data_IF_957325834051
#
_entry.id   IF_957325834051
#
_cell.length_a   1.000
_cell.length_b   1.000
_cell.length_c   1.000
_cell.angle_alpha   90.00
_cell.angle_beta   90.00
_cell.angle_gamma   90.00
#
_symmetry.space_group_name_H-M   'P 1'
#
loop_
_entity.id
_entity.type
_entity.pdbx_description
1 polymer ?
#
# COMPACT_ATOMS: atom_id res chain seq x y z
N UNK A 1 8.32 -6.98 -18.20
CA UNK A 1 8.38 -6.45 -19.36
C UNK A 1 8.06 -5.39 -19.77
N UNK A 2 6.44 -5.58 -19.87
CA UNK A 2 5.73 -4.34 -20.46
C UNK A 2 5.73 -3.19 -19.20
N UNK A 3 5.34 -3.15 -18.11
CA UNK A 3 5.77 -1.96 -17.04
C UNK A 3 7.12 -1.22 -17.20
N UNK A 4 8.11 -1.87 -17.94
CA UNK A 4 9.63 -1.33 -17.65
C UNK A 4 9.31 -0.72 -19.40
N UNK A 5 8.92 -1.27 -20.53
CA UNK A 5 8.73 -0.79 -21.61
C UNK A 5 8.02 0.72 -21.49
N UNK A 6 6.88 0.36 -20.64
CA UNK A 6 5.68 1.34 -20.39
C UNK A 6 6.52 2.97 -19.59
N UNK A 7 7.20 2.55 -18.84
CA UNK A 7 7.86 3.15 -18.18
C UNK A 7 9.44 3.76 -18.79
N UNK A 8 9.46 3.81 -19.91
CA UNK A 8 10.39 4.31 -21.00
C UNK A 8 11.88 4.03 -20.31
N UNK A 9 11.99 2.68 -19.75
CA UNK A 9 13.47 2.05 -19.62
C UNK A 9 13.89 1.90 -20.91
N UNK A 10 15.39 2.15 -20.98
CA UNK A 10 15.84 1.26 -22.11
C UNK A 10 16.67 0.23 -22.15
N UNK A 11 15.40 -0.70 -21.77
CA UNK A 11 15.71 -2.50 -21.95
C UNK A 11 16.65 -3.17 -22.54
N UNK A 12 16.63 -2.46 -24.08
CA UNK A 12 17.48 -3.09 -25.23
C UNK A 12 19.34 -2.60 -24.95
N UNK A 13 19.56 -1.98 -23.91
CA UNK A 13 21.11 -1.81 -23.75
C UNK A 13 21.28 -2.63 -22.94
N UNK A 14 22.73 -2.68 -23.21
CA UNK A 14 23.85 -3.16 -22.08
C UNK A 14 24.06 -2.56 -20.69
N UNK A 15 22.97 -2.47 -20.48
CA UNK A 15 22.70 -1.62 -19.09
C UNK A 15 21.72 -2.40 -17.98
N UNK A 16 22.15 -2.60 -16.82
CA UNK A 16 21.21 -3.24 -16.01
C UNK A 16 19.79 -2.56 -15.01
N UNK A 17 18.57 -2.38 -16.34
CA UNK A 17 17.40 -1.39 -15.25
C UNK A 17 16.71 -2.40 -14.34
N UNK A 18 16.49 -2.07 -13.16
CA UNK A 18 15.73 -2.35 -12.26
C UNK A 18 14.27 -1.67 -12.55
N UNK A 19 13.29 -2.30 -12.26
CA UNK A 19 11.83 -2.20 -11.84
C UNK A 19 11.55 -3.38 -10.75
N UNK A 20 10.23 -2.39 -10.36
CA UNK A 20 9.38 -2.81 -9.52
C UNK A 20 8.16 -2.19 -9.58
N UNK A 21 7.48 -3.16 -10.21
CA UNK A 21 5.83 -3.02 -10.61
C UNK A 21 4.99 -3.72 -9.26
N UNK A 22 4.30 -2.63 -8.83
CA UNK A 22 3.64 -2.91 -7.40
C UNK A 22 2.14 -3.14 -7.73
N UNK A 23 1.03 -4.27 -8.12
CA UNK A 23 -0.28 -4.27 -8.53
C UNK A 23 -0.98 -4.43 -7.63
N UNK A 24 -2.18 -4.76 -7.96
CA UNK A 24 -3.02 -5.15 -6.58
C UNK A 24 -3.14 -6.20 -5.97
N UNK A 25 -3.14 -7.81 -6.45
CA UNK A 25 -2.36 -8.91 -6.12
C UNK A 25 -0.56 -9.34 -6.06
N UNK A 26 -0.03 -8.69 -6.82
CA UNK A 26 1.25 -9.01 -6.94
C UNK A 26 2.19 -8.10 -7.24
N UNK A 27 3.63 -8.15 -6.25
CA UNK A 27 4.70 -7.22 -6.41
C UNK A 27 5.80 -7.85 -7.33
N UNK A 28 6.06 -7.36 -8.66
CA UNK A 28 6.71 -8.16 -9.39
C UNK A 28 7.98 -6.98 -9.40
N UNK A 29 9.57 -7.62 -9.19
CA UNK A 29 10.67 -6.80 -8.93
C UNK A 29 11.81 -7.80 -10.30
N UNK A 30 12.53 -6.99 -11.14
CA UNK A 30 12.95 -7.73 -12.49
C UNK A 30 14.26 -6.64 -12.80
N UNK A 31 15.31 -7.08 -13.12
CA UNK A 31 16.63 -6.28 -14.01
C UNK A 31 16.24 -6.64 -15.04
N UNK A 32 16.24 -5.79 -15.63
CA UNK A 32 16.09 -5.99 -17.26
C UNK A 32 18.00 -5.67 -17.88
N UNK A 33 18.29 -5.89 -18.86
CA UNK A 33 19.18 -6.09 -19.69
C UNK A 33 19.35 -6.58 -21.25
N UNK A 34 19.52 -6.31 -22.18
CA UNK A 34 19.62 -6.69 -23.60
C UNK A 34 18.16 -7.17 -24.03
N UNK A 35 17.18 -6.32 -23.76
CA UNK A 35 16.11 -7.51 -24.11
C UNK A 35 15.42 -8.24 -23.11
N UNK A 36 16.68 -8.89 -22.54
CA UNK A 36 15.88 -9.86 -21.71
C UNK A 36 15.55 -9.51 -19.72
N UNK A 37 15.35 -10.58 -19.76
CA UNK A 37 15.32 -10.53 -17.68
C UNK A 37 16.13 -11.36 -17.32
N UNK A 38 16.76 -10.74 -16.62
CA UNK A 38 18.32 -11.02 -15.65
C UNK A 38 18.17 -11.75 -14.52
N UNK A 39 17.24 -11.24 -13.62
CA UNK A 39 16.78 -11.15 -12.03
C UNK A 39 15.37 -11.05 -11.99
N UNK A 40 14.44 -11.95 -11.73
CA UNK A 40 13.19 -11.76 -10.93
C UNK A 40 13.29 -12.19 -9.79
N UNK A 41 12.27 -11.78 -9.03
CA UNK A 41 11.17 -11.79 -8.02
C UNK A 41 9.55 -11.64 -8.17
N UNK A 42 8.88 -12.47 -8.01
CA UNK A 42 7.56 -12.23 -7.48
C UNK A 42 6.97 -12.25 -6.17
N UNK A 43 6.46 -11.11 -6.13
CA UNK A 43 5.58 -11.79 -4.54
C UNK A 43 4.24 -11.51 -4.51
N UNK A 44 3.52 -12.41 -3.97
CA UNK A 44 1.48 -12.81 -3.49
C UNK A 44 1.69 -11.45 -2.72
N UNK A 45 2.09 -10.27 -2.35
CA UNK A 45 1.74 -9.10 -1.74
C UNK A 45 1.66 -8.25 -2.66
N UNK A 46 0.88 -7.32 -2.86
CA UNK A 46 0.50 -5.90 -3.13
C UNK A 46 -0.44 -5.18 -2.31
N UNK A 47 -0.94 -4.40 -3.23
CA UNK A 47 -2.38 -3.58 -3.02
C UNK A 47 -3.40 -4.23 -2.29
N UNK A 48 -3.82 -5.22 -2.67
CA UNK A 48 -4.72 -6.15 -1.29
C UNK A 48 -4.54 -6.54 -0.09
N UNK A 49 -3.32 -7.20 0.21
CA UNK A 49 -2.96 -6.98 1.63
C UNK A 49 -2.40 -5.64 2.29
N UNK A 50 -2.40 -4.35 1.25
CA UNK A 50 -2.70 -3.26 1.60
C UNK A 50 -3.64 -2.97 2.46
N UNK A 51 -5.07 -3.08 1.19
CA UNK A 51 -6.27 -2.74 1.94
C UNK A 51 -7.05 -4.16 3.47
N UNK A 52 -6.43 -5.01 2.88
CA UNK A 52 -6.37 -5.84 4.36
C UNK A 52 -6.06 -5.31 5.86
N UNK A 53 -4.87 -4.60 5.25
CA UNK A 53 -4.13 -4.33 6.77
C UNK A 53 -4.76 -3.17 7.42
N UNK A 54 -5.43 -2.56 6.34
CA UNK A 54 -6.28 -1.08 6.57
C UNK A 54 -7.41 -1.83 7.83
N UNK A 55 -8.31 -2.55 7.16
CA UNK A 55 -9.55 -3.40 7.26
C UNK A 55 -9.30 -4.49 8.78
N UNK A 56 -7.85 -4.86 9.27
CA UNK A 56 -7.58 -5.55 10.32
C UNK A 56 -6.74 -4.20 11.67
N UNK A 57 -6.46 -3.10 11.05
CA UNK A 57 -6.41 -2.26 11.80
C UNK A 57 -7.52 -1.35 12.48
N UNK A 58 -8.70 -1.22 11.57
CA UNK A 58 -9.79 -0.66 11.98
C UNK A 58 -10.20 -1.61 12.94
N UNK A 59 -10.14 -2.80 12.91
CA UNK A 59 -10.97 -3.62 13.56
C UNK A 59 -10.27 -3.86 14.91
N UNK A 60 -8.94 -4.12 15.09
CA UNK A 60 -8.08 -4.48 16.09
C UNK A 60 -7.97 -3.28 17.15
N UNK A 61 -7.85 -2.22 16.32
CA UNK A 61 -7.71 -1.00 17.33
C UNK A 61 -8.99 -0.23 17.81
N UNK A 62 -9.87 0.00 16.60
CA UNK A 62 -11.12 0.86 16.83
C UNK A 62 -12.29 -0.13 17.14
N UNK A 63 -12.69 -1.17 17.06
CA UNK A 63 -13.78 -2.14 16.68
C UNK A 63 -14.33 -2.27 15.86
N UNK A 64 -14.46 -1.48 14.86
CA UNK A 64 -15.09 -1.19 13.89
C UNK A 64 -14.32 -2.06 12.21
N UNK A 65 -16.03 -2.18 12.28
CA UNK A 65 -15.74 -3.21 10.53
C UNK A 65 -15.89 -2.65 9.83
N UNK A 66 -14.89 -2.59 8.53
CA UNK A 66 -15.02 -1.73 7.55
C UNK A 66 -15.26 -2.63 6.18
N UNK A 67 -15.99 -2.34 5.24
CA UNK A 67 -16.25 -2.79 3.91
C UNK A 67 -14.69 -2.42 3.19
N UNK A 68 -14.15 -3.66 1.97
CA UNK A 68 -13.16 -3.53 1.32
C UNK A 68 -12.74 -2.07 0.68
N UNK A 69 -13.91 -1.51 -0.15
CA UNK A 69 -13.88 -0.11 -0.32
C UNK A 69 -13.69 0.34 -0.28
N UNK A 70 -14.33 0.87 1.26
CA UNK A 70 -14.08 1.81 2.42
C UNK A 70 -12.54 1.63 3.11
N UNK A 71 -12.06 0.51 3.01
CA UNK A 71 -10.11 0.35 3.00
C UNK A 71 -9.61 1.08 2.29
N UNK A 72 -10.10 0.62 1.08
CA UNK A 72 -9.10 0.91 -0.30
C UNK A 72 -9.35 2.58 -0.10
N UNK A 73 -10.53 3.44 -0.02
CA UNK A 73 -10.80 4.53 0.28
C UNK A 73 -9.36 5.20 1.30
N UNK A 74 -9.40 4.73 2.24
CA UNK A 74 -8.61 4.90 3.39
C UNK A 74 -6.84 4.72 3.48
N UNK A 75 -7.03 4.04 2.74
CA UNK A 75 -5.52 3.69 1.38
C UNK A 75 -5.54 4.75 0.46
N UNK A 76 -5.68 5.03 -0.35
CA UNK A 76 -5.65 6.46 -0.80
C UNK A 76 -5.71 7.62 -0.30
N UNK A 77 -6.79 7.81 0.29
CA UNK A 77 -6.61 9.06 1.29
C UNK A 77 -5.41 9.46 2.21
N UNK A 78 -5.06 8.61 2.79
CA UNK A 78 -4.19 8.71 3.96
C UNK A 78 -3.02 7.80 4.26
N UNK A 79 -2.63 6.47 3.05
CA UNK A 79 -1.75 5.97 3.38
C UNK A 79 -0.21 6.18 2.93
N UNK A 80 0.79 5.88 3.44
CA UNK A 80 2.10 6.73 3.60
C UNK A 80 2.83 5.20 3.58
N UNK A 81 3.71 5.02 2.94
CA UNK A 81 5.04 4.14 3.53
C UNK A 81 5.96 4.98 3.88
N UNK A 82 6.00 6.31 4.06
CA UNK A 82 7.30 7.20 5.40
C UNK A 82 6.86 8.30 5.88
N UNK A 83 6.92 8.79 6.91
CA UNK A 83 6.59 10.39 7.57
C UNK A 83 6.65 10.89 6.51
N UNK A 84 5.67 11.73 6.88
CA UNK A 84 5.40 12.94 5.84
C UNK A 84 5.77 14.36 6.28
N UNK A 85 5.96 14.97 5.34
CA UNK A 85 6.81 16.78 6.18
C UNK A 85 5.93 17.11 6.64
N UNK A 86 4.73 17.28 6.60
CA UNK A 86 3.49 17.64 7.66
C UNK A 86 3.28 17.15 8.84
N UNK A 87 3.60 15.89 8.96
CA UNK A 87 3.51 15.42 10.23
C UNK A 87 4.19 15.73 11.49
N UNK A 88 5.49 16.63 10.47
CA UNK A 88 6.96 17.39 11.63
C UNK A 88 6.13 18.61 12.48
N UNK A 89 4.77 19.20 11.38
CA UNK A 89 4.40 19.62 11.33
C UNK A 89 2.89 20.51 12.78
N UNK A 90 2.91 19.10 12.69
CA UNK A 90 2.32 18.59 13.90
C UNK A 90 0.62 18.73 12.88
N UNK A 91 0.81 17.94 11.09
CA UNK A 91 -0.48 18.63 10.10
C UNK A 91 -0.51 16.87 9.91
N UNK A 92 -0.85 16.36 10.32
CA UNK A 92 -0.78 14.45 9.50
C UNK A 92 -2.13 15.04 8.26
N UNK A 93 -2.25 14.29 7.38
CA UNK A 93 -3.89 13.56 6.96
C UNK A 93 -4.33 12.66 7.31
N UNK A 94 -5.55 13.13 7.17
CA UNK A 94 -6.76 12.61 7.87
C UNK A 94 -8.06 12.62 7.27
N UNK A 95 -9.12 11.69 7.20
CA UNK A 95 -9.65 11.11 6.99
C UNK A 95 -10.90 10.69 7.86
N UNK A 96 -12.58 11.11 7.83
CA UNK A 96 -13.87 10.49 8.43
C UNK A 96 -14.16 8.99 7.72
N UNK A 97 -14.11 7.40 8.17
CA UNK A 97 -14.03 6.42 8.27
C UNK A 97 -15.26 6.16 8.99
N UNK A 98 -16.75 5.40 8.00
CA UNK A 98 -18.09 4.84 8.33
C UNK A 98 -17.57 3.71 8.57
N UNK A 99 -17.91 3.18 9.56
CA UNK A 99 -17.89 1.56 9.65
C UNK A 99 -18.86 1.07 10.60
N UNK A 100 -19.26 -0.08 10.91
CA UNK A 100 -20.04 -0.46 11.69
C UNK A 100 -19.54 -1.38 12.93
N UNK A 101 -19.81 -0.49 14.24
CA UNK A 101 -19.06 -1.05 15.45
C UNK A 101 -19.45 -2.20 15.62
N UNK A 102 -18.60 -3.21 15.99
CA UNK A 102 -18.49 -4.59 16.63
C UNK A 102 -19.08 -4.71 17.89
N UNK A 103 -19.28 -3.77 18.95
CA UNK A 103 -19.95 -3.48 20.44
C UNK A 103 -21.32 -3.25 20.20
N UNK A 104 -21.53 -2.51 19.52
CA UNK A 104 -22.62 -2.34 19.50
C UNK A 104 -23.54 -2.22 18.32
N UNK A 105 -23.17 -2.61 17.18
CA UNK A 105 -23.71 -2.90 15.75
C UNK A 105 -23.85 -1.96 14.66
N UNK A 106 -23.90 -0.57 15.55
CA UNK A 106 -24.40 0.24 15.04
C UNK A 106 -23.34 1.23 13.89
N UNK A 107 -23.85 1.67 12.69
CA UNK A 107 -23.13 2.88 12.02
C UNK A 107 -22.50 3.50 13.09
N UNK A 108 -20.88 3.86 13.03
CA UNK A 108 -19.76 4.51 13.81
C UNK A 108 -18.93 5.45 12.79
N UNK A 109 -19.01 6.40 13.01
CA UNK A 109 -17.49 7.20 12.55
C UNK A 109 -16.85 7.60 13.13
N UNK A 110 -15.35 7.57 12.50
CA UNK A 110 -13.65 7.51 12.93
C UNK A 110 -13.03 8.70 12.03
N UNK A 111 -12.17 9.49 12.79
CA UNK A 111 -10.93 9.89 12.20
C UNK A 111 -9.57 8.89 11.92
N UNK A 112 -9.32 8.52 10.82
CA UNK A 112 -8.23 8.40 10.99
C UNK A 112 -6.67 8.88 10.47
N UNK A 113 -5.83 8.87 11.22
CA UNK A 113 -4.68 9.71 10.50
C UNK A 113 -3.58 8.77 9.67
N UNK A 114 -2.56 9.44 8.52
CA UNK A 114 -1.50 8.98 8.43
C UNK A 114 -0.27 8.71 8.47
N UNK A 115 -0.48 8.28 10.00
CA UNK A 115 0.48 7.93 10.92
C UNK A 115 0.13 6.77 11.40
N UNK A 116 -1.21 6.53 11.98
CA UNK A 116 -1.85 5.26 12.32
C UNK A 116 -1.79 4.54 11.46
N UNK A 117 -2.85 4.79 10.12
CA UNK A 117 -2.53 4.19 8.90
C UNK A 117 -1.30 3.73 8.23
N UNK A 118 -0.17 4.67 8.23
CA UNK A 118 1.11 4.06 8.06
C UNK A 118 1.61 2.48 8.83
N UNK A 119 1.74 3.29 10.53
CA UNK A 119 1.83 2.03 10.95
C UNK A 119 1.21 0.83 10.96
N UNK A 120 -0.49 0.45 10.57
CA UNK A 120 -0.87 -0.56 10.04
C UNK A 120 -0.34 -0.86 8.62
N UNK A 121 -0.06 -0.14 7.65
CA UNK A 121 0.74 -0.82 6.47
C UNK A 121 2.38 -1.46 6.72
N UNK A 122 2.99 -0.76 7.27
CA UNK A 122 4.49 -1.23 7.72
C UNK A 122 4.43 -2.14 7.50
N UNK A 123 3.66 -3.55 8.34
CA UNK A 123 4.03 -4.92 7.72
C UNK A 123 4.31 -5.62 6.48
N UNK A 124 3.13 -5.07 5.62
CA UNK A 124 3.24 -5.75 4.73
C UNK A 124 4.44 -5.14 3.52
N UNK A 125 4.08 -3.63 3.92
CA UNK A 125 5.32 -2.73 2.86
C UNK A 125 6.46 -3.83 3.24
N UNK A 126 7.24 -4.18 4.66
CA UNK A 126 8.28 -4.06 4.76
C UNK A 126 8.34 -5.83 3.82
N UNK A 127 6.97 -6.37 3.55
CA UNK A 127 7.35 -7.65 2.88
C UNK A 127 7.79 -7.39 1.75
N UNK A 128 7.28 -6.23 0.98
CA UNK A 128 7.61 -5.91 -0.48
C UNK A 128 9.28 -5.51 -0.59
N UNK A 129 10.00 -4.99 0.39
CA UNK A 129 11.37 -4.72 0.64
C UNK A 129 12.15 -5.84 1.09
N UNK A 130 11.46 -6.83 1.77
CA UNK A 130 12.76 -7.93 1.63
C UNK A 130 12.87 -9.10 0.61
#
# INVERSE_FOLDING_TARGET
>A
MAAAIGAGLPVDKAEGQMIIDIGGGTSEIGVISLSGLVLNKSLRVAGDELTEAVINFARSKYSLLLGESTAEEVKIAVGSAYPLKREKEDQPLQTVVRGRSLETGLPKSLKFTSIEVREALMPVIHQILS
#
